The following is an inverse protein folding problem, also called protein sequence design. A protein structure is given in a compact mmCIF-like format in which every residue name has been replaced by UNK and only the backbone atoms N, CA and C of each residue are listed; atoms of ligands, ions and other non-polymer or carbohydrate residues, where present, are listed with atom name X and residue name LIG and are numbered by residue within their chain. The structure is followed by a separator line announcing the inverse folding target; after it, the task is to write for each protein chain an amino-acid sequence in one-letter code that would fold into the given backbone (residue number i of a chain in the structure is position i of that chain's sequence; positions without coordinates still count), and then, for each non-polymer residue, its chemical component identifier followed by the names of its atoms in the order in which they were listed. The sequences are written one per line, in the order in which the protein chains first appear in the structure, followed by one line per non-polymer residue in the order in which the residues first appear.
data_IF_791155239840
#
_entry.id   IF_791155239840
#
_cell.length_a   1.000
_cell.length_b   1.000
_cell.length_c   1.000
_cell.angle_alpha   90.00
_cell.angle_beta   90.00
_cell.angle_gamma   90.00
#
_symmetry.space_group_name_H-M   'P 1'
#
loop_
_entity.id
_entity.type
_entity.pdbx_description
1 polymer ?
#
# COMPACT_ATOMS: atom_id res chain seq x y z
N UNK A 1 -16.99 -4.92 -1.29
CA UNK A 1 -16.86 -5.73 -0.48
C UNK A 1 -15.29 -5.92 -0.27
N UNK A 2 -14.60 -5.80 -1.35
CA UNK A 2 -13.18 -6.01 -1.47
C UNK A 2 -12.23 -5.23 -0.72
N UNK A 3 -12.90 -3.78 -0.67
CA UNK A 3 -11.96 -2.79 0.06
C UNK A 3 -11.48 -2.68 1.42
N UNK A 4 -13.09 -3.21 1.74
CA UNK A 4 -12.68 -3.49 3.76
C UNK A 4 -12.16 -4.77 3.98
N UNK A 5 -12.24 -5.91 3.05
CA UNK A 5 -11.23 -7.01 3.51
C UNK A 5 -10.37 -6.67 3.47
N UNK A 6 -9.65 -6.35 2.26
CA UNK A 6 -7.83 -5.15 2.21
C UNK A 6 -7.86 -4.86 3.18
N UNK A 7 -8.64 -3.41 3.89
CA UNK A 7 -8.28 -2.37 5.14
C UNK A 7 -7.97 -3.38 6.15
N UNK A 8 -8.98 -4.56 6.49
CA UNK A 8 -8.96 -5.53 7.78
C UNK A 8 -7.58 -6.46 7.28
N UNK A 9 -7.39 -6.87 6.69
CA UNK A 9 -6.01 -7.26 6.32
C UNK A 9 -4.71 -6.58 6.40
N UNK A 10 -4.79 -5.57 5.76
CA UNK A 10 -3.92 -4.79 6.57
C UNK A 10 -3.44 -4.08 7.47
N UNK A 11 -5.00 -3.85 8.62
CA UNK A 11 -5.15 -3.77 9.94
C UNK A 11 -4.16 -4.70 10.57
N UNK A 12 -4.05 -5.71 10.14
CA UNK A 12 -3.49 -7.34 11.00
C UNK A 12 -2.30 -7.28 11.07
N UNK A 13 -1.81 -6.68 9.04
CA UNK A 13 -0.41 -6.96 9.21
C UNK A 13 0.31 -5.71 9.30
N UNK A 14 -0.18 -4.90 9.66
CA UNK A 14 0.67 -3.99 10.40
C UNK A 14 0.91 -3.71 11.85
N UNK A 15 0.79 -5.04 12.54
CA UNK A 15 0.73 -5.07 13.74
C UNK A 15 2.14 -5.41 13.56
N UNK A 16 2.41 -6.29 12.64
CA UNK A 16 4.07 -7.35 12.51
C UNK A 16 4.71 -6.59 11.93
N UNK A 17 4.50 -5.75 10.64
CA UNK A 17 5.23 -5.64 9.91
C UNK A 17 5.12 -3.49 8.95
N UNK A 18 6.03 -3.25 9.10
CA UNK A 18 5.89 -1.57 8.72
C UNK A 18 5.25 -1.91 7.30
N UNK A 19 4.10 -1.35 6.87
CA UNK A 19 3.70 -0.83 5.76
C UNK A 19 3.74 0.47 5.09
N UNK A 20 4.52 0.80 3.87
CA UNK A 20 4.11 1.78 3.23
C UNK A 20 2.98 1.71 1.83
N UNK A 21 1.62 2.59 2.06
CA UNK A 21 0.66 2.70 0.65
C UNK A 21 0.79 4.01 0.06
N UNK A 22 1.39 3.60 -0.96
CA UNK A 22 1.45 5.15 -1.96
C UNK A 22 -0.19 4.56 -2.09
N UNK A 23 -0.99 5.30 -2.20
CA UNK A 23 -2.23 5.31 -2.14
C UNK A 23 -2.58 6.31 -3.51
N UNK A 24 -3.41 5.58 -4.68
CA UNK A 24 -3.80 6.67 -5.76
C UNK A 24 -5.26 7.42 -5.51
N UNK A 25 -5.18 8.41 -5.86
CA UNK A 25 -6.37 9.78 -5.22
C UNK A 25 -7.64 8.67 -5.11
N UNK A 26 -8.10 8.12 -6.49
CA UNK A 26 -9.33 7.14 -7.40
C UNK A 26 -9.44 6.28 -5.85
N UNK A 27 -8.61 5.70 -5.07
CA UNK A 27 -8.62 4.69 -3.95
C UNK A 27 -8.85 5.33 -2.45
N UNK A 28 -8.42 6.61 -2.34
CA UNK A 28 -8.64 7.25 -1.64
C UNK A 28 -9.77 7.73 -1.19
N UNK A 29 -10.45 8.17 -2.05
CA UNK A 29 -11.74 8.64 -2.41
C UNK A 29 -12.86 7.74 -1.84
N UNK A 30 -12.36 6.67 -2.61
CA UNK A 30 -13.42 5.67 -2.23
C UNK A 30 -13.10 5.29 -0.96
N UNK A 31 -11.85 5.12 0.13
CA UNK A 31 -11.93 4.64 1.26
C UNK A 31 -12.97 6.22 2.21
N UNK A 32 -13.11 7.42 1.73
CA UNK A 32 -13.85 8.20 2.22
C UNK A 32 -15.03 8.42 2.11
N UNK A 33 -15.67 7.50 1.25
CA UNK A 33 -17.04 7.03 0.47
C UNK A 33 -17.55 6.08 1.72
N UNK A 34 -16.59 5.36 2.12
CA UNK A 34 -16.88 3.85 2.69
C UNK A 34 -16.29 3.85 4.21
N UNK A 35 -16.01 5.19 4.51
CA UNK A 35 -15.83 5.45 5.85
C UNK A 35 -14.51 4.61 6.19
N UNK A 36 -13.67 4.39 5.62
CA UNK A 36 -12.79 3.63 5.67
C UNK A 36 -11.04 4.37 6.80
N UNK A 37 -10.97 5.72 6.50
CA UNK A 37 -10.06 6.75 6.84
C UNK A 37 -9.81 6.65 8.12
N UNK A 38 -10.46 6.43 8.78
CA UNK A 38 -10.65 6.95 10.38
C UNK A 38 -10.26 5.16 11.10
N UNK A 39 -10.21 3.91 10.20
CA UNK A 39 -9.59 3.01 10.71
C UNK A 39 -7.94 2.96 10.23
N UNK A 40 -7.81 3.52 9.14
CA UNK A 40 -6.49 3.36 8.60
C UNK A 40 -5.68 4.37 9.62
N UNK A 41 -6.40 5.77 9.85
CA UNK A 41 -5.56 6.53 10.52
C UNK A 41 -5.25 6.07 12.35
N UNK A 42 -5.94 5.09 12.47
CA UNK A 42 -5.48 4.60 13.81
C UNK A 42 -4.42 2.98 13.94
N UNK A 43 -3.86 2.51 12.55
CA UNK A 43 -2.87 2.11 12.61
C UNK A 43 -1.60 2.95 12.25
N UNK A 44 -0.91 2.07 13.53
CA UNK A 44 0.34 2.74 13.74
C UNK A 44 1.63 2.80 12.73
N UNK A 45 1.52 1.54 12.59
CA UNK A 45 2.59 0.98 11.23
C UNK A 45 2.57 1.03 10.01
N UNK A 46 1.39 1.66 9.49
CA UNK A 46 1.04 2.21 8.46
C UNK A 46 1.03 3.12 7.85
N UNK A 47 1.74 3.57 6.66
CA UNK A 47 2.08 5.05 6.60
C UNK A 47 1.28 4.74 5.45
N UNK A 48 0.07 5.83 5.09
CA UNK A 48 -0.71 6.42 3.97
C UNK A 48 -0.16 7.03 3.38
N UNK A 49 0.67 7.19 2.18
CA UNK A 49 0.88 8.68 1.73
C UNK A 49 0.00 8.51 0.23
N UNK A 50 0.33 10.22 -0.27
CA UNK A 50 0.03 10.79 -1.70
C UNK A 50 0.65 9.88 -2.92
N UNK A 51 0.27 9.97 -3.78
CA UNK A 51 1.23 9.62 -4.88
C UNK A 51 2.16 9.52 -5.29
N UNK A 52 3.59 8.98 -5.46
CA UNK A 52 4.86 9.32 -5.13
C UNK A 52 5.00 9.25 -6.52
N UNK A 53 6.90 9.81 -7.00
CA UNK A 53 6.94 9.76 -8.19
C UNK A 53 7.63 8.60 -8.30
N UNK A 54 8.01 8.38 -9.39
CA UNK A 54 8.17 7.17 -10.51
C UNK A 54 10.00 6.36 -9.28
N UNK A 55 11.16 7.54 -9.30
CA UNK A 55 11.96 7.23 -9.09
C UNK A 55 11.94 6.88 -7.39
N UNK A 56 11.10 7.80 -6.34
CA UNK A 56 11.00 7.17 -5.16
C UNK A 56 10.11 5.93 -5.14
N UNK A 57 9.35 5.32 -6.37
CA UNK A 57 8.97 4.00 -5.97
C UNK A 57 9.83 3.17 -6.46
N UNK A 58 10.23 3.28 -6.96
CA UNK A 58 11.81 2.20 -7.46
C UNK A 58 12.13 2.05 -6.32
N UNK A 59 13.08 2.96 -5.47
CA UNK A 59 13.80 3.21 -4.31
C UNK A 59 13.04 2.51 -3.37
N UNK A 60 11.75 2.49 -3.08
CA UNK A 60 10.45 1.84 -1.99
C UNK A 60 10.89 0.61 -1.95
N UNK A 61 10.50 0.18 -3.43
CA UNK A 61 10.39 -1.30 -4.31
C UNK A 61 11.84 -1.80 -3.89
N UNK A 62 13.01 -1.60 -4.23
CA UNK A 62 14.19 -2.06 -4.14
C UNK A 62 14.96 -2.65 -2.78
N UNK A 63 13.90 -1.79 -2.03
CA UNK A 63 14.38 -1.84 -0.50
C UNK A 63 12.81 -2.47 0.35
N UNK A 64 11.98 -3.46 -0.20
CA UNK A 64 10.97 -3.79 0.30
C UNK A 64 11.25 -5.31 0.94
N UNK A 65 10.96 -5.54 1.65
CA UNK A 65 10.79 -7.16 2.24
C UNK A 65 10.47 -7.95 0.91
N UNK A 66 8.86 -7.18 1.19
CA UNK A 66 8.15 -7.94 0.29
C UNK A 66 6.86 -6.89 -1.33
N UNK A 67 6.37 -6.82 -1.87
CA UNK A 67 5.61 -5.83 -2.38
C UNK A 67 4.00 -6.23 -2.40
N UNK A 68 3.05 -5.98 -2.01
CA UNK A 68 1.93 -6.55 -2.52
C UNK A 68 1.47 -5.34 -3.75
N UNK A 69 0.74 -6.05 -4.64
CA UNK A 69 0.06 -4.99 -5.82
C UNK A 69 -0.60 -5.90 -6.48
N UNK A 70 -1.89 -4.90 -7.40
CA UNK A 70 -2.41 -5.61 -8.57
C UNK A 70 -2.17 -4.73 -9.57
N UNK A 71 -1.13 -3.90 -9.72
CA UNK A 71 -0.04 -3.21 -11.12
C UNK A 71 0.60 -4.29 -11.29
N UNK A 72 0.45 -3.86 -13.16
CA UNK A 72 1.28 -5.08 -13.91
C UNK A 72 3.02 -4.32 -14.10
N UNK A 73 2.66 -3.30 -13.68
CA UNK A 73 3.92 -2.52 -13.93
C UNK A 73 5.19 -3.02 -12.97
N UNK A 74 4.46 -2.44 -12.06
CA UNK A 74 4.87 -3.12 -10.29
C UNK A 74 5.19 -3.89 -10.38
N UNK A 75 4.31 -5.27 -10.82
CA UNK A 75 5.06 -6.54 -11.23
C UNK A 75 6.32 -6.98 -11.32
N UNK A 76 6.44 -6.27 -13.40
CA UNK A 76 7.79 -6.56 -14.05
C UNK A 76 8.67 -5.65 -13.25
N UNK A 77 8.67 -4.78 -12.41
CA UNK A 77 9.99 -4.17 -12.01
C UNK A 77 10.11 -4.56 -10.37
N UNK A 78 9.54 -5.13 -9.57
CA UNK A 78 9.60 -6.29 -8.46
C UNK A 78 10.12 -7.53 -8.97
N UNK A 79 10.10 -8.16 -10.23
CA UNK A 79 10.21 -8.89 -10.59
C UNK A 79 11.91 -8.70 -11.20
N UNK A 80 12.02 -7.80 -12.06
CA UNK A 80 13.27 -7.05 -12.42
C UNK A 80 14.21 -6.82 -11.02
N UNK A 81 13.78 -6.24 -9.96
CA UNK A 81 14.98 -6.20 -8.81
C UNK A 81 14.87 -7.33 -8.23
N UNK A 82 14.15 -8.55 -7.97
CA UNK A 82 14.49 -9.38 -7.51
C UNK A 82 13.65 -9.72 -5.81
N UNK A 83 12.67 -8.87 -6.19
CA UNK A 83 11.96 -8.13 -4.63
C UNK A 83 10.60 -9.12 -4.45
N UNK A 84 10.40 -10.14 -3.72
CA UNK A 84 9.20 -11.07 -3.46
C UNK A 84 7.76 -10.02 -3.99
#
# INVERSE_FOLDING_TARGET
KNLREIISTLNELQKKIKIIYPCHPRTKKQMERFALLAQIKKMKNLILTQPIGYLEMLNLIENARFILTDSGGIQEESTFLKIP
#
